data_IF_095656216114
#
_entry.id   IF_095656216114
#
_cell.length_a   1.000
_cell.length_b   1.000
_cell.length_c   1.000
_cell.angle_alpha   90.00
_cell.angle_beta   90.00
_cell.angle_gamma   90.00
#
_symmetry.space_group_name_H-M   'P 1'
#
loop_
_entity.id
_entity.type
_entity.pdbx_description
1 polymer ?
#
# COMPACT_ATOMS: atom_id res chain seq x y z
N UNK A 1 105.23 3.31 69.66
CA UNK A 1 104.75 4.53 69.78
C UNK A 1 104.66 5.58 68.07
N UNK A 2 104.43 5.32 67.26
CA UNK A 2 104.98 6.95 65.92
C UNK A 2 103.67 6.52 65.33
N UNK A 3 102.80 7.67 65.49
CA UNK A 3 101.82 8.06 64.27
C UNK A 3 102.21 8.80 63.10
N UNK A 4 101.80 7.80 62.19
CA UNK A 4 101.97 8.54 60.65
C UNK A 4 100.65 9.14 60.70
N UNK A 5 101.24 10.25 60.04
CA UNK A 5 100.48 11.91 59.25
C UNK A 5 100.25 11.21 58.19
N UNK A 6 98.82 10.93 57.89
CA UNK A 6 98.86 10.99 56.43
C UNK A 6 98.26 12.76 55.90
N UNK A 7 99.34 12.29 54.46
CA UNK A 7 99.20 13.71 53.57
C UNK A 7 97.71 13.87 53.06
N UNK A 8 97.44 14.95 53.02
CA UNK A 8 96.03 15.22 52.59
C UNK A 8 96.35 15.90 50.86
N UNK A 9 95.84 14.68 50.09
CA UNK A 9 95.76 14.59 48.44
C UNK A 9 94.65 15.62 47.80
N UNK A 10 94.19 16.63 48.62
CA UNK A 10 92.90 17.32 48.01
C UNK A 10 92.93 17.96 46.74
N UNK A 11 93.88 18.81 46.24
CA UNK A 11 93.86 19.76 45.13
C UNK A 11 93.72 19.09 44.22
N UNK A 12 94.32 17.80 43.59
CA UNK A 12 94.14 17.29 42.66
C UNK A 12 92.97 16.70 42.13
N UNK A 13 92.01 16.33 42.93
CA UNK A 13 90.31 15.78 42.37
C UNK A 13 89.49 17.09 42.59
N UNK A 14 89.36 18.24 42.44
CA UNK A 14 89.01 19.49 42.64
C UNK A 14 89.25 19.74 41.09
N UNK A 15 90.27 19.79 40.75
CA UNK A 15 90.59 20.04 39.33
C UNK A 15 89.99 19.53 38.19
N UNK A 16 89.73 18.17 38.44
CA UNK A 16 89.20 17.46 37.35
C UNK A 16 87.94 17.26 37.66
N UNK A 17 87.30 17.74 38.87
CA UNK A 17 85.81 17.81 38.69
C UNK A 17 85.53 18.98 37.91
N UNK A 18 86.09 20.06 38.42
CA UNK A 18 85.38 21.16 37.77
C UNK A 18 85.90 21.28 36.11
N UNK A 19 86.89 20.46 36.09
CA UNK A 19 86.85 20.43 34.20
C UNK A 19 85.84 19.94 33.22
N UNK A 20 85.68 18.36 34.23
CA UNK A 20 84.76 17.25 33.70
C UNK A 20 83.05 18.31 33.59
N UNK A 21 82.97 18.70 34.75
CA UNK A 21 81.58 19.83 34.86
C UNK A 21 81.16 20.67 34.09
N UNK A 22 82.62 21.17 33.58
CA UNK A 22 82.63 22.24 32.41
C UNK A 22 82.15 21.68 30.73
N UNK A 23 83.54 20.76 30.34
CA UNK A 23 82.64 19.72 29.71
C UNK A 23 81.70 19.34 29.12
N UNK A 24 80.84 18.81 30.42
CA UNK A 24 79.69 18.38 30.26
C UNK A 24 78.56 19.37 30.31
N UNK A 25 79.13 20.36 30.67
CA UNK A 25 78.08 21.52 30.71
C UNK A 25 77.89 22.17 29.22
N UNK A 26 79.03 22.20 28.86
CA UNK A 26 79.24 23.01 27.40
C UNK A 26 79.04 21.90 26.33
N UNK A 27 78.91 20.34 26.62
CA UNK A 27 78.31 19.67 25.83
C UNK A 27 76.99 19.46 25.51
N UNK A 28 76.42 19.88 27.31
CA UNK A 28 74.69 19.82 27.02
C UNK A 28 73.94 21.40 26.48
N UNK A 29 74.97 22.33 26.61
CA UNK A 29 74.41 23.69 25.90
C UNK A 29 75.01 23.57 24.50
N UNK A 30 75.94 22.73 24.05
CA UNK A 30 76.46 22.57 22.63
C UNK A 30 74.83 21.54 22.22
N UNK A 31 74.32 20.50 22.65
CA UNK A 31 73.35 19.97 22.39
C UNK A 31 71.77 20.60 22.46
N UNK A 32 71.76 21.53 23.53
CA UNK A 32 70.64 22.32 23.44
C UNK A 32 70.16 23.20 22.21
N UNK A 33 71.90 23.59 21.94
CA UNK A 33 71.38 24.75 20.79
C UNK A 33 71.67 23.87 19.30
N UNK A 34 71.42 22.62 19.03
CA UNK A 34 71.12 22.46 17.45
C UNK A 34 69.91 22.60 17.24
N UNK A 35 69.86 23.79 16.38
CA UNK A 35 68.47 23.82 15.65
C UNK A 35 67.84 22.78 15.53
N UNK A 36 66.54 23.32 16.32
CA UNK A 36 65.40 22.02 15.94
C UNK A 36 64.98 22.23 14.60
N UNK A 37 65.72 21.42 13.42
CA UNK A 37 65.27 21.19 12.27
C UNK A 37 64.23 20.16 12.45
N UNK A 38 63.13 20.94 12.73
CA UNK A 38 62.06 19.91 12.48
C UNK A 38 62.06 19.66 11.12
N UNK A 39 62.10 18.30 11.09
CA UNK A 39 62.11 17.41 9.87
C UNK A 39 60.88 17.90 9.47
N UNK A 40 60.60 18.85 8.23
CA UNK A 40 59.41 19.55 7.33
C UNK A 40 59.54 17.94 6.86
N UNK A 41 58.83 16.80 7.54
CA UNK A 41 58.09 16.20 6.40
C UNK A 41 57.61 16.14 5.28
N UNK A 42 57.61 16.74 4.10
CA UNK A 42 56.87 17.31 2.81
C UNK A 42 55.66 15.31 2.96
N UNK A 43 55.00 16.16 3.55
CA UNK A 43 53.60 15.12 3.70
C UNK A 43 52.90 15.79 2.22
N UNK A 44 53.54 14.92 1.52
CA UNK A 44 52.80 15.02 0.29
C UNK A 44 51.06 14.37 0.28
N UNK A 45 50.69 15.67 0.49
CA UNK A 45 49.00 15.32 0.35
C UNK A 45 48.78 14.21 -1.17
N UNK A 46 48.37 13.27 -0.88
CA UNK A 46 47.87 12.61 -1.98
C UNK A 46 46.37 12.96 -2.70
N UNK A 47 46.48 13.65 -4.00
CA UNK A 47 45.46 14.35 -4.62
C UNK A 47 44.51 13.37 -5.04
N UNK A 48 43.12 13.08 -5.14
CA UNK A 48 42.41 12.73 -5.29
C UNK A 48 41.33 13.24 -6.11
N UNK A 49 40.81 12.63 -7.49
CA UNK A 49 39.68 13.43 -8.29
C UNK A 49 39.00 12.73 -7.95
N UNK A 50 37.43 13.43 -7.04
CA UNK A 50 36.49 13.63 -6.88
C UNK A 50 35.53 12.56 -7.86
N UNK A 51 35.13 11.83 -8.25
CA UNK A 51 34.33 10.76 -9.47
C UNK A 51 32.52 11.13 -9.24
N UNK A 52 31.89 11.32 -10.01
CA UNK A 52 31.00 11.32 -9.76
C UNK A 52 30.45 9.80 -10.03
N UNK A 53 29.46 9.38 -8.97
CA UNK A 53 28.99 7.70 -8.65
C UNK A 53 27.96 7.43 -7.97
N UNK A 54 27.54 6.08 -7.87
CA UNK A 54 26.13 6.60 -6.72
C UNK A 54 27.48 5.48 -5.68
N UNK A 55 27.22 5.86 -4.09
CA UNK A 55 27.32 4.62 -2.98
C UNK A 55 25.90 3.96 -3.02
N UNK A 56 25.75 2.62 -3.57
CA UNK A 56 25.04 1.72 -3.26
C UNK A 56 24.30 1.79 -1.47
N UNK A 57 23.66 2.36 -1.27
CA UNK A 57 22.95 1.91 0.10
C UNK A 57 21.95 1.04 -0.23
N UNK A 58 22.22 -0.27 0.49
CA UNK A 58 21.06 -1.01 0.66
C UNK A 58 19.95 -0.77 2.17
N UNK A 59 18.68 -0.75 1.59
CA UNK A 59 17.68 -0.72 3.21
C UNK A 59 17.22 -2.41 3.06
N UNK A 60 17.05 -3.08 3.76
CA UNK A 60 16.93 -4.30 4.33
C UNK A 60 15.24 -4.40 4.44
N UNK A 61 14.42 -4.76 4.12
CA UNK A 61 13.05 -5.05 4.72
C UNK A 61 12.54 -5.98 4.84
N UNK A 62 11.77 -6.24 5.54
CA UNK A 62 11.19 -7.46 5.36
C UNK A 62 9.63 -7.37 4.78
N UNK A 63 8.69 -8.67 4.27
CA UNK A 63 7.69 -8.66 3.66
C UNK A 63 7.13 -9.92 3.89
N UNK A 64 5.71 -10.10 3.81
CA UNK A 64 4.89 -11.48 3.17
C UNK A 64 4.58 -11.45 1.71
N UNK A 65 4.81 -12.78 1.30
CA UNK A 65 4.16 -12.45 -0.35
C UNK A 65 2.36 -13.21 0.25
N UNK A 66 1.44 -12.44 -0.84
CA UNK A 66 0.13 -12.08 -0.75
C UNK A 66 -0.34 -12.64 -1.94
N UNK A 67 -1.20 -12.85 -2.58
CA UNK A 67 -2.32 -12.70 -3.72
C UNK A 67 -2.36 -11.56 -3.63
N UNK A 68 -2.51 -10.63 -5.03
CA UNK A 68 -2.84 -9.39 -5.61
C UNK A 68 -4.56 -8.96 -5.28
N UNK A 69 -5.47 -10.15 -5.83
CA UNK A 69 -6.80 -10.61 -6.16
C UNK A 69 -7.31 -11.55 -5.51
N UNK A 70 -7.78 -11.61 -4.22
CA UNK A 70 -8.93 -12.27 -3.59
C UNK A 70 -9.74 -12.33 -3.32
N UNK A 71 -10.61 -13.02 -3.26
CA UNK A 71 -12.18 -12.98 -3.17
C UNK A 71 -12.94 -14.24 -1.84
N UNK A 72 -13.10 -13.28 -0.98
CA UNK A 72 -14.08 -14.18 0.02
C UNK A 72 -15.44 -14.16 0.18
N UNK A 73 -16.28 -14.94 0.24
CA UNK A 73 -17.29 -15.44 -0.15
C UNK A 73 -18.14 -15.81 1.12
N UNK A 74 -18.79 -14.57 1.79
CA UNK A 74 -19.32 -15.08 2.92
C UNK A 74 -20.90 -15.63 3.06
N UNK A 75 -21.20 -16.53 4.38
CA UNK A 75 -22.55 -17.06 3.68
C UNK A 75 -23.78 -15.31 4.58
N UNK A 76 -24.80 -15.54 3.77
CA UNK A 76 -25.51 -14.26 3.84
C UNK A 76 -27.04 -15.05 3.87
N UNK A 77 -27.23 -14.94 5.12
CA UNK A 77 -29.09 -15.48 5.09
C UNK A 77 -29.91 -14.38 4.53
N UNK A 78 -29.79 -13.04 4.13
CA UNK A 78 -30.34 -11.99 3.05
C UNK A 78 -30.60 -12.65 2.35
N UNK A 79 -30.08 -13.71 1.36
CA UNK A 79 -30.19 -14.74 0.48
C UNK A 79 -30.98 -15.42 0.41
N UNK A 80 -31.66 -16.14 1.38
CA UNK A 80 -32.04 -17.14 1.25
C UNK A 80 -31.35 -18.44 2.00
N UNK A 81 -31.77 -19.54 1.56
CA UNK A 81 -31.19 -20.93 2.07
C UNK A 81 -30.52 -21.02 1.20
N UNK A 82 -29.03 -21.40 1.55
CA UNK A 82 -27.88 -22.19 0.72
C UNK A 82 -28.34 -23.41 0.41
N UNK A 83 -28.59 -23.41 -1.48
CA UNK A 83 -28.98 -24.19 -1.99
C UNK A 83 -27.85 -25.29 -2.68
N UNK A 84 -26.43 -24.83 -2.80
CA UNK A 84 -25.19 -25.23 -3.58
C UNK A 84 -24.13 -24.41 -3.42
N UNK A 85 -23.29 -25.10 -2.96
CA UNK A 85 -21.76 -24.82 -3.46
C UNK A 85 -20.96 -25.29 -4.03
N UNK A 86 -21.30 -24.61 -5.66
CA UNK A 86 -20.64 -25.12 -6.93
C UNK A 86 -19.15 -25.73 -7.69
N UNK A 87 -18.08 -25.34 -6.46
CA UNK A 87 -17.44 -25.58 -6.47
C UNK A 87 -16.36 -26.37 -5.58
N UNK A 88 -15.28 -27.08 -5.45
CA UNK A 88 -13.96 -27.76 -4.59
C UNK A 88 -12.93 -27.44 -4.28
N UNK A 89 -12.56 -26.73 -3.68
CA UNK A 89 -10.73 -26.39 -2.74
C UNK A 89 -9.82 -27.33 -4.28
N UNK A 90 -9.22 -26.45 -4.48
CA UNK A 90 -8.32 -26.56 -5.62
C UNK A 90 -8.46 -26.81 -7.19
N UNK A 91 -10.06 -26.47 -7.56
CA UNK A 91 -10.56 -25.76 -8.62
C UNK A 91 -10.37 -24.66 -9.10
N UNK A 92 -9.86 -24.71 -10.48
CA UNK A 92 -9.83 -23.08 -11.25
C UNK A 92 -10.80 -22.69 -11.71
N UNK A 93 -11.53 -21.36 -11.51
CA UNK A 93 -12.81 -20.73 -11.70
C UNK A 93 -11.69 -19.23 -12.23
N UNK A 94 -13.05 -18.83 -13.03
CA UNK A 94 -12.55 -18.01 -14.16
C UNK A 94 -13.72 -16.27 -13.28
N UNK A 95 -13.90 -15.16 -13.98
CA UNK A 95 -14.44 -14.04 -13.32
C UNK A 95 -15.68 -14.23 -14.35
N UNK A 96 -16.98 -14.09 -13.37
CA UNK A 96 -18.17 -14.70 -13.61
C UNK A 96 -19.00 -16.02 -13.05
N UNK A 97 -18.16 -16.86 -13.01
CA UNK A 97 -18.27 -18.32 -12.69
C UNK A 97 -18.90 -18.23 -11.58
N UNK A 98 -20.19 -18.74 -11.65
CA UNK A 98 -20.59 -19.48 -10.34
C UNK A 98 -20.12 -20.07 -9.07
N UNK A 99 -20.17 -19.68 -8.17
CA UNK A 99 -19.67 -20.33 -6.98
C UNK A 99 -20.72 -20.85 -6.30
N UNK A 100 -21.57 -19.81 -5.55
CA UNK A 100 -22.36 -20.26 -4.49
C UNK A 100 -23.89 -19.83 -5.11
N UNK A 101 -24.96 -21.09 -5.03
CA UNK A 101 -26.12 -20.84 -4.98
C UNK A 101 -27.17 -20.45 -4.20
N UNK A 102 -27.82 -19.56 -3.78
CA UNK A 102 -28.92 -20.05 -2.93
C UNK A 102 -30.66 -20.50 -3.23
N UNK A 103 -31.44 -20.69 -2.30
CA UNK A 103 -32.43 -20.89 -2.76
C UNK A 103 -33.39 -19.82 -3.82
N UNK A 104 -33.89 -19.89 -5.21
CA UNK A 104 -34.26 -18.77 -5.69
C UNK A 104 -35.89 -19.15 -5.70
N UNK A 105 -36.68 -20.10 -5.07
CA UNK A 105 -37.94 -20.00 -5.31
C UNK A 105 -38.74 -18.58 -4.45
N UNK A 106 -38.51 -18.05 -3.30
CA UNK A 106 -39.44 -16.84 -3.10
C UNK A 106 -39.08 -15.92 -4.22
N UNK A 107 -38.04 -15.34 -4.67
CA UNK A 107 -37.18 -14.71 -5.13
C UNK A 107 -37.83 -14.86 -6.97
N UNK A 108 -38.11 -16.24 -7.79
CA UNK A 108 -38.18 -16.60 -8.70
C UNK A 108 -40.56 -16.34 -8.65
N UNK A 109 -40.45 -16.24 -7.29
CA UNK A 109 -42.16 -16.27 -7.15
C UNK A 109 -42.91 -14.83 -6.97
N UNK A 110 -42.16 -14.22 -6.38
CA UNK A 110 -41.93 -12.64 -6.05
C UNK A 110 -41.77 -11.95 -7.96
N UNK A 111 -40.87 -12.51 -8.96
CA UNK A 111 -40.91 -11.75 -10.29
C UNK A 111 -41.85 -12.37 -10.61
N UNK A 112 -42.40 -13.84 -11.07
CA UNK A 112 -43.37 -14.03 -11.56
C UNK A 112 -45.12 -13.71 -11.05
N UNK A 113 -45.03 -13.02 -9.71
CA UNK A 113 -45.99 -12.52 -9.49
C UNK A 113 -45.89 -10.82 -10.09
N UNK A 114 -45.10 -10.21 -9.81
CA UNK A 114 -44.93 -8.61 -10.40
C UNK A 114 -44.98 -8.81 -12.19
N UNK A 115 -44.63 -9.93 -13.04
CA UNK A 115 -45.16 -9.85 -14.28
C UNK A 115 -46.65 -10.18 -14.25
N UNK A 116 -47.09 -10.85 -13.75
CA UNK A 116 -48.53 -10.93 -13.89
C UNK A 116 -49.20 -9.94 -13.61
N UNK A 117 -48.78 -9.01 -12.65
CA UNK A 117 -49.18 -7.97 -12.49
C UNK A 117 -49.01 -6.37 -13.39
N UNK A 118 -47.70 -6.73 -14.11
CA UNK A 118 -47.69 -6.01 -15.32
C UNK A 118 -48.66 -6.39 -16.25
N UNK A 119 -49.24 -7.64 -16.47
CA UNK A 119 -49.57 -7.91 -17.38
C UNK A 119 -51.40 -7.99 -17.41
N UNK A 120 -51.78 -7.59 -16.26
CA UNK A 120 -53.10 -7.37 -15.99
C UNK A 120 -53.05 -5.45 -16.18
N UNK A 121 -52.44 -5.23 -15.37
CA UNK A 121 -52.31 -3.30 -15.90
C UNK A 121 -52.35 -3.23 -16.96
N UNK A 122 -51.50 -3.64 -17.80
CA UNK A 122 -51.89 -3.26 -19.55
C UNK A 122 -53.22 -4.34 -19.99
N UNK A 123 -53.66 -4.94 -19.77
CA UNK A 123 -54.95 -5.45 -19.93
C UNK A 123 -55.83 -4.26 -19.93
N UNK A 124 -56.04 -3.98 -18.52
CA UNK A 124 -56.49 -2.54 -18.03
C UNK A 124 -56.98 -1.17 -18.88
N UNK A 125 -55.43 -0.84 -18.76
CA UNK A 125 -54.89 0.02 -19.75
C UNK A 125 -55.73 0.03 -20.82
N UNK A 126 -55.66 -1.19 -22.10
CA UNK A 126 -56.28 -1.19 -23.17
C UNK A 126 -57.42 -1.46 -23.23
N UNK A 127 -58.39 -1.96 -21.80
CA UNK A 127 -59.68 -1.59 -22.03
C UNK A 127 -60.31 -0.41 -22.01
N UNK A 128 -59.46 0.82 -21.01
CA UNK A 128 -59.73 1.95 -21.07
C UNK A 128 -59.73 2.89 -22.39
N UNK A 129 -58.64 2.60 -22.92
CA UNK A 129 -58.19 3.09 -24.45
C UNK A 129 -59.79 2.71 -24.74
N UNK A 130 -60.04 1.58 -25.06
CA UNK A 130 -61.10 0.96 -25.96
C UNK A 130 -62.00 1.97 -25.47
N UNK A 131 -62.85 1.93 -24.34
CA UNK A 131 -63.87 2.72 -23.57
C UNK A 131 -63.78 4.14 -23.84
N UNK A 132 -62.38 4.99 -23.62
CA UNK A 132 -62.05 6.02 -24.17
C UNK A 132 -62.62 6.31 -25.72
N UNK A 133 -61.97 5.74 -26.58
CA UNK A 133 -62.20 5.97 -28.18
C UNK A 133 -63.63 5.21 -28.74
N UNK A 134 -64.18 4.52 -27.64
CA UNK A 134 -65.97 4.46 -27.67
C UNK A 134 -66.92 5.53 -26.98
N UNK A 135 -66.63 6.24 -26.26
CA UNK A 135 -66.80 7.70 -25.74
C UNK A 135 -66.69 8.79 -26.45
N UNK A 136 -65.65 8.88 -27.26
CA UNK A 136 -65.38 9.67 -28.16
C UNK A 136 -65.88 9.52 -29.52
N UNK A 137 -66.33 8.28 -29.92
CA UNK A 137 -66.95 7.87 -31.07
C UNK A 137 -68.24 7.79 -31.53
N UNK A 138 -68.99 8.19 -29.86
CA UNK A 138 -70.53 8.43 -29.66
C UNK A 138 -70.74 10.07 -30.33
N UNK A 139 -71.11 9.89 -31.71
CA UNK A 139 -71.57 11.06 -31.72
C UNK A 139 -72.81 11.82 -31.12
N UNK A 140 -72.59 13.03 -30.38
CA UNK A 140 -73.90 13.85 -30.04
C UNK A 140 -75.29 13.68 -30.81
N UNK A 141 -76.09 12.41 -30.80
CA UNK A 141 -77.10 12.80 -31.62
C UNK A 141 -77.81 14.16 -31.24
N UNK A 142 -78.18 14.91 -32.50
CA UNK A 142 -78.89 15.98 -32.18
C UNK A 142 -80.40 15.44 -31.79
N UNK A 143 -81.08 15.40 -30.60
CA UNK A 143 -82.49 15.28 -30.84
C UNK A 143 -82.96 16.22 -31.49
N UNK A 144 -83.56 16.54 -32.99
CA UNK A 144 -84.41 17.48 -33.55
C UNK A 144 -85.76 17.40 -32.65
N UNK A 145 -86.23 18.36 -32.06
CA UNK A 145 -87.64 18.20 -31.26
C UNK A 145 -87.91 18.47 -30.24
N UNK A 146 -88.16 19.46 -29.82
CA UNK A 146 -88.86 20.45 -28.93
C UNK A 146 -88.13 21.44 -28.33
N UNK A 147 -88.76 22.77 -28.60
CA UNK A 147 -88.74 24.25 -28.67
C UNK A 147 -89.27 24.39 -26.72
N UNK A 148 -87.99 24.66 -26.20
CA UNK A 148 -87.84 24.61 -24.87
C UNK A 148 -86.13 24.98 -24.18
N UNK A 149 -85.36 25.75 -23.91
CA UNK A 149 -84.49 26.14 -23.63
C UNK A 149 -84.04 25.37 -22.04
N UNK A 150 -83.03 24.18 -22.50
CA UNK A 150 -81.58 24.36 -21.79
C UNK A 150 -80.57 23.84 -22.52
N UNK A 151 -79.96 25.06 -23.10
CA UNK A 151 -78.77 24.94 -24.02
C UNK A 151 -77.54 24.85 -22.85
N UNK A 152 -76.65 23.59 -22.73
CA UNK A 152 -75.21 23.66 -22.34
C UNK A 152 -75.17 22.19 -21.34
N UNK A 153 -76.22 21.64 -21.38
CA UNK A 153 -76.50 20.39 -20.80
C UNK A 153 -75.60 18.96 -20.91
N UNK A 154 -75.44 18.62 -22.45
CA UNK A 154 -75.11 17.72 -22.96
C UNK A 154 -73.79 17.41 -23.64
N UNK A 155 -73.01 18.58 -24.36
CA UNK A 155 -71.89 18.82 -24.28
C UNK A 155 -70.88 18.34 -23.25
N UNK A 156 -71.35 18.91 -21.88
CA UNK A 156 -70.67 18.55 -20.85
C UNK A 156 -71.02 17.33 -19.87
N UNK A 157 -71.33 16.71 -20.56
CA UNK A 157 -71.44 15.03 -19.98
C UNK A 157 -70.49 14.17 -20.86
N UNK A 158 -70.12 14.15 -22.34
CA UNK A 158 -69.56 13.63 -22.73
C UNK A 158 -67.87 13.87 -22.63
N UNK A 159 -67.52 15.14 -22.94
CA UNK A 159 -66.36 15.45 -21.98
C UNK A 159 -65.96 15.55 -20.56
N UNK A 160 -66.75 15.43 -19.90
CA UNK A 160 -66.63 14.68 -18.24
C UNK A 160 -66.74 13.15 -18.43
N UNK A 161 -67.27 12.33 -19.22
CA UNK A 161 -66.58 10.98 -19.52
C UNK A 161 -65.26 11.03 -20.01
N UNK A 162 -64.92 11.20 -21.05
CA UNK A 162 -63.49 11.47 -21.66
C UNK A 162 -62.57 11.71 -20.66
N UNK A 163 -62.53 12.96 -19.51
CA UNK A 163 -61.42 13.23 -18.84
C UNK A 163 -61.36 12.49 -17.50
N UNK A 164 -62.79 11.65 -17.14
CA UNK A 164 -62.79 10.55 -16.25
C UNK A 164 -62.00 9.28 -16.70
N UNK A 165 -61.90 9.32 -17.98
CA UNK A 165 -61.46 7.79 -18.12
C UNK A 165 -59.69 8.11 -18.61
N UNK A 166 -59.60 9.23 -18.81
CA UNK A 166 -57.80 10.34 -19.02
C UNK A 166 -57.51 9.64 -17.84
N UNK A 167 -58.44 10.39 -16.47
CA UNK A 167 -57.93 10.13 -15.03
C UNK A 167 -57.43 8.64 -14.70
N UNK A 168 -58.20 7.22 -15.51
CA UNK A 168 -58.02 6.14 -15.06
C UNK A 168 -57.17 5.76 -15.56
N UNK A 169 -56.40 6.07 -16.99
CA UNK A 169 -55.48 5.75 -17.77
C UNK A 169 -54.10 5.87 -16.85
N UNK A 170 -54.57 7.63 -16.14
CA UNK A 170 -53.44 7.73 -15.78
C UNK A 170 -52.86 6.71 -14.59
N UNK A 171 -53.90 6.67 -13.72
CA UNK A 171 -53.72 5.72 -12.11
C UNK A 171 -53.47 4.49 -12.64
N UNK A 172 -54.01 3.96 -13.70
CA UNK A 172 -53.38 2.39 -14.37
C UNK A 172 -52.27 2.55 -14.77
N UNK A 173 -51.17 3.71 -15.10
CA UNK A 173 -50.02 3.35 -16.18
C UNK A 173 -48.96 3.79 -14.62
N UNK A 174 -49.47 4.13 -13.64
CA UNK A 174 -48.73 4.66 -12.08
C UNK A 174 -48.85 3.13 -11.54
N UNK A 175 -50.12 2.43 -11.52
CA UNK A 175 -50.11 0.98 -11.16
C UNK A 175 -49.19 0.20 -11.73
N UNK A 176 -48.83 0.63 -13.37
CA UNK A 176 -48.30 -0.35 -14.20
C UNK A 176 -46.84 -0.12 -13.80
N UNK A 177 -46.62 1.27 -13.52
CA UNK A 177 -44.69 1.50 -12.92
C UNK A 177 -44.75 1.20 -11.75
N UNK A 178 -45.35 1.00 -10.89
CA UNK A 178 -44.97 0.40 -9.48
C UNK A 178 -45.08 -1.09 -9.42
N UNK A 179 -45.79 -2.01 -10.33
CA UNK A 179 -45.81 -3.45 -10.49
C UNK A 179 -43.89 -3.36 -11.38
N UNK A 180 -43.90 -2.56 -12.61
CA UNK A 180 -42.25 -2.53 -13.25
C UNK A 180 -41.25 -2.49 -11.68
N UNK A 181 -41.21 -1.42 -11.31
CA UNK A 181 -40.49 -1.44 -9.97
C UNK A 181 -40.33 -2.67 -9.08
N UNK A 182 -41.89 -3.19 -9.12
CA UNK A 182 -41.43 -4.38 -8.21
C UNK A 182 -40.79 -5.87 -8.66
N UNK A 183 -41.24 -5.73 -9.64
CA UNK A 183 -40.53 -6.60 -10.94
C UNK A 183 -38.92 -6.45 -10.97
N UNK A 184 -38.53 -5.30 -11.01
CA UNK A 184 -36.64 -5.17 -10.95
C UNK A 184 -36.87 -5.41 -9.77
N UNK A 185 -37.17 -5.38 -8.78
CA UNK A 185 -36.74 -5.41 -7.56
C UNK A 185 -36.77 -7.10 -7.31
N UNK A 186 -37.72 -7.34 -7.64
CA UNK A 186 -37.36 -8.80 -7.87
C UNK A 186 -36.62 -9.87 -8.43
N UNK A 187 -36.15 -9.28 -9.47
CA UNK A 187 -35.11 -9.66 -10.66
C UNK A 187 -34.10 -9.44 -9.78
N UNK A 188 -32.99 -8.54 -9.12
CA UNK A 188 -31.93 -8.01 -8.68
C UNK A 188 -31.87 -8.92 -7.52
N UNK A 189 -32.50 -9.07 -6.76
CA UNK A 189 -32.86 -10.74 -5.70
C UNK A 189 -32.40 -11.86 -6.67
N UNK A 190 -33.21 -12.34 -7.47
CA UNK A 190 -33.03 -13.46 -8.05
C UNK A 190 -31.76 -13.45 -8.79
N UNK A 191 -31.63 -12.92 -9.14
CA UNK A 191 -29.91 -12.63 -9.69
C UNK A 191 -28.82 -12.67 -8.31
N UNK A 192 -29.02 -12.41 -7.24
CA UNK A 192 -28.43 -11.78 -5.81
C UNK A 192 -28.63 -13.35 -5.23
N UNK A 193 -29.27 -14.44 -5.65
CA UNK A 193 -29.45 -15.86 -5.64
C UNK A 193 -27.76 -16.68 -5.76
N UNK A 194 -27.27 -16.15 -6.77
CA UNK A 194 -26.24 -16.59 -7.33
C UNK A 194 -25.04 -15.67 -7.41
N UNK A 195 -24.04 -16.15 -6.67
CA UNK A 195 -23.21 -15.67 -6.22
C UNK A 195 -22.02 -15.87 -7.32
N UNK A 196 -21.28 -14.65 -7.84
CA UNK A 196 -20.12 -14.92 -9.31
C UNK A 196 -19.00 -15.13 -8.55
N UNK A 197 -17.94 -15.45 -9.06
CA UNK A 197 -16.73 -14.72 -8.94
C UNK A 197 -16.25 -13.64 -9.23
N UNK A 198 -15.99 -12.37 -9.02
CA UNK A 198 -14.78 -11.28 -8.92
C UNK A 198 -13.87 -11.58 -9.25
N UNK A 199 -12.86 -12.78 -9.17
CA UNK A 199 -11.49 -12.85 -9.33
C UNK A 199 -10.80 -13.90 -10.54
N UNK A 200 -9.90 -14.23 -11.46
CA UNK A 200 -10.11 -15.44 -11.59
C UNK A 200 -8.37 -16.03 -10.59
N UNK A 201 -8.75 -17.10 -10.32
CA UNK A 201 -7.65 -17.59 -9.52
C UNK A 201 -8.33 -19.44 -8.92
N UNK A 202 -7.78 -19.84 -7.96
CA UNK A 202 -7.82 -21.30 -7.04
C UNK A 202 -8.63 -20.88 -6.04
N UNK A 203 -9.47 -22.03 -5.79
CA UNK A 203 -10.40 -22.12 -4.74
C UNK A 203 -9.72 -22.78 -3.80
N UNK A 204 -8.71 -21.60 -2.48
CA UNK A 204 -8.25 -22.60 -1.91
C UNK A 204 -9.14 -23.11 0.04
N UNK A 205 -9.88 -22.31 -0.39
CA UNK A 205 -10.77 -23.10 0.86
C UNK A 205 -12.92 -22.99 0.46
N UNK A 206 -13.20 -24.10 0.61
CA UNK A 206 -14.91 -24.26 0.65
C UNK A 206 -15.53 -24.86 2.10
N UNK A 207 -16.61 -24.19 2.58
CA UNK A 207 -17.24 -24.61 3.84
C UNK A 207 -18.28 -24.54 3.46
N UNK A 208 -19.23 -25.88 3.67
CA UNK A 208 -20.58 -25.84 3.25
C UNK A 208 -21.15 -26.22 4.24
N UNK A 209 -20.77 -26.06 5.53
CA UNK A 209 -20.39 -26.20 6.85
C UNK A 209 -21.02 -24.82 7.62
N UNK A 210 -22.39 -23.82 7.15
CA UNK A 210 -22.19 -22.76 7.51
C UNK A 210 -23.13 -23.30 8.58
N UNK A 211 -23.26 -22.51 10.15
CA UNK A 211 -24.35 -22.14 10.54
C UNK A 211 -25.39 -20.87 10.82
N UNK A 212 -26.90 -21.03 10.63
CA UNK A 212 -27.40 -20.55 10.00
C UNK A 212 -28.09 -19.15 11.52
N UNK A 213 -26.82 -19.62 12.47
CA UNK A 213 -27.32 -18.32 13.66
C UNK A 213 -26.59 -17.45 13.21
N UNK A 214 -27.51 -16.09 13.40
CA UNK A 214 -27.32 -14.84 12.91
C UNK A 214 -26.36 -13.73 14.12
N UNK A 215 -25.80 -14.78 15.22
CA UNK A 215 -25.09 -14.12 16.21
C UNK A 215 -23.67 -14.63 16.09
N UNK A 216 -22.94 -14.78 15.25
CA UNK A 216 -21.29 -15.43 14.86
C UNK A 216 -20.79 -14.31 14.00
N UNK A 217 -19.67 -14.46 13.94
CA UNK A 217 -18.79 -13.87 12.35
C UNK A 217 -19.15 -14.08 11.51
N UNK A 218 -19.24 -13.27 10.38
CA UNK A 218 -19.65 -13.75 8.87
C UNK A 218 -18.67 -14.71 8.72
N UNK A 219 -19.28 -15.90 8.05
CA UNK A 219 -18.29 -17.29 8.12
C UNK A 219 -18.41 -17.70 6.86
N UNK A 220 -16.98 -17.53 6.36
CA UNK A 220 -16.71 -18.16 5.05
C UNK A 220 -17.25 -19.01 4.24
N UNK A 221 -17.51 -19.18 3.37
CA UNK A 221 -18.16 -20.36 2.23
C UNK A 221 -17.46 -20.91 1.13
N UNK A 222 -16.31 -19.74 0.51
CA UNK A 222 -15.67 -19.47 -0.45
C UNK A 222 -14.23 -18.91 -0.38
N UNK A 223 -12.94 -18.80 -0.07
CA UNK A 223 -11.94 -18.44 -0.63
C UNK A 223 -11.22 -18.59 -1.90
N UNK A 224 -10.92 -17.88 -2.83
CA UNK A 224 -10.87 -17.78 -4.11
C UNK A 224 -9.56 -16.86 -3.63
N UNK A 225 -8.27 -17.17 -4.66
CA UNK A 225 -7.01 -16.44 -5.07
C UNK A 225 -6.49 -16.78 -5.94
N UNK A 226 -6.07 -15.31 -6.70
CA UNK A 226 -5.39 -15.40 -7.82
C UNK A 226 -3.86 -15.91 -7.47
N UNK A 227 -3.64 -16.66 -8.26
CA UNK A 227 -1.86 -17.21 -8.28
C UNK A 227 -1.11 -16.51 -9.50
N UNK A 228 -1.53 -15.48 -10.45
CA UNK A 228 -0.98 -15.42 -11.28
C UNK A 228 0.20 -13.64 -10.75
N UNK A 229 -1.08 -13.44 -9.96
CA UNK A 229 -0.23 -11.88 -9.83
C UNK A 229 -0.18 -12.30 -7.96
N UNK A 230 1.05 -11.82 -7.90
CA UNK A 230 1.57 -11.94 -6.45
C UNK A 230 1.61 -10.06 -6.10
N UNK A 231 1.83 -10.17 -4.92
CA UNK A 231 2.62 -8.64 -4.21
C UNK A 231 3.31 -9.01 -2.73
N UNK A 232 3.93 -8.03 -2.50
CA UNK A 232 4.53 -8.56 -0.79
C UNK A 232 4.24 -7.20 -0.41
N UNK A 233 3.44 -7.47 0.99
CA UNK A 233 2.81 -6.79 2.00
C UNK A 233 4.22 -6.83 3.44
N UNK A 234 4.56 -5.77 3.36
CA UNK A 234 5.22 -5.36 4.62
C UNK A 234 4.98 -3.93 5.20
N UNK A 235 6.04 -3.60 5.95
CA UNK A 235 5.79 -2.14 7.53
C UNK A 235 7.43 -1.75 7.44
N UNK A 236 6.86 -0.21 6.98
CA UNK A 236 8.22 0.88 7.37
C UNK A 236 8.45 1.04 8.92
N UNK A 237 9.81 1.20 9.02
CA UNK A 237 10.12 2.46 10.52
C UNK A 237 9.85 3.60 9.51
N UNK A 238 9.24 4.71 10.43
CA UNK A 238 9.88 6.38 9.93
C UNK A 238 10.89 6.33 8.93
N UNK A 239 12.38 6.54 9.67
CA UNK A 239 13.44 6.21 9.04
C UNK A 239 13.76 5.46 8.14
N UNK A 240 12.90 4.53 7.61
CA UNK A 240 13.47 3.72 5.98
C UNK A 240 12.26 4.99 4.88
N UNK A 241 11.15 5.67 5.47
CA UNK A 241 10.17 6.33 4.64
C UNK A 241 11.18 7.61 3.75
N UNK A 242 11.84 8.22 4.45
CA UNK A 242 12.76 9.13 4.02
C UNK A 242 13.15 8.22 2.78
N UNK A 243 14.04 7.41 2.25
CA UNK A 243 14.76 7.03 1.28
C UNK A 243 14.13 5.47 0.41
N UNK A 244 12.78 5.82 0.32
CA UNK A 244 12.19 4.87 -0.63
C UNK A 244 11.11 5.55 -1.32
N UNK A 245 10.55 5.38 -2.32
CA UNK A 245 9.79 6.08 -3.27
C UNK A 245 9.25 4.84 -4.28
N UNK A 246 7.56 5.08 -4.30
CA UNK A 246 6.65 4.38 -5.30
C UNK A 246 7.68 4.30 -6.37
N UNK A 247 7.80 3.08 -7.22
CA UNK A 247 8.12 2.81 -8.75
C UNK A 247 9.65 2.42 -8.95
N UNK A 248 10.09 2.34 -7.22
CA UNK A 248 11.42 1.82 -7.18
C UNK A 248 11.51 0.31 -7.29
N UNK A 249 12.21 -0.35 -8.22
CA UNK A 249 12.75 -1.48 -8.02
C UNK A 249 13.40 -1.89 -7.08
N UNK A 250 13.07 -3.08 -7.11
CA UNK A 250 13.12 -4.01 -5.44
C UNK A 250 13.31 -5.24 -5.63
N UNK A 251 14.75 -6.27 -4.90
CA UNK A 251 15.25 -7.44 -5.30
C UNK A 251 14.50 -7.88 -3.70
N UNK A 252 14.19 -9.25 -4.20
CA UNK A 252 13.62 -10.16 -2.65
C UNK A 252 14.20 -11.46 -2.56
N UNK A 253 14.41 -12.16 -1.54
CA UNK A 253 14.65 -13.68 -1.47
C UNK A 253 13.91 -13.86 -0.51
N UNK A 254 13.60 -15.25 -0.67
CA UNK A 254 12.99 -15.94 0.21
C UNK A 254 13.91 -16.96 1.13
N UNK A 255 13.38 -16.98 2.75
CA UNK A 255 14.05 -18.43 3.29
C UNK A 255 14.46 -19.98 3.06
N UNK A 256 13.10 -20.12 2.21
CA UNK A 256 12.97 -21.26 1.69
C UNK A 256 13.85 -21.45 0.50
N UNK A 257 14.11 -20.63 0.17
CA UNK A 257 14.90 -20.38 -1.63
C UNK A 257 16.09 -19.32 -1.34
N UNK A 258 17.23 -19.57 -0.62
CA UNK A 258 18.54 -17.90 -0.48
C UNK A 258 18.93 -17.99 -2.03
N UNK A 259 18.74 -19.01 -2.91
CA UNK A 259 19.51 -18.56 -4.05
C UNK A 259 18.55 -18.07 -5.46
N UNK A 260 17.56 -18.50 -5.14
CA UNK A 260 16.45 -17.51 -5.64
C UNK A 260 16.20 -16.18 -5.70
N UNK A 261 16.49 -14.85 -6.58
CA UNK A 261 15.79 -13.99 -6.25
C UNK A 261 14.31 -13.71 -7.17
N UNK A 262 13.45 -12.63 -6.74
CA UNK A 262 12.59 -12.22 -7.55
C UNK A 262 13.05 -10.75 -7.65
N UNK A 263 12.26 -10.33 -8.36
CA UNK A 263 12.48 -8.59 -8.92
C UNK A 263 10.86 -8.29 -8.56
N UNK A 264 10.58 -6.69 -8.00
CA UNK A 264 9.19 -5.95 -8.16
C UNK A 264 9.70 -4.65 -7.94
N UNK A 265 8.57 -3.83 -8.00
CA UNK A 265 8.07 -2.79 -7.54
C UNK A 265 7.33 -2.26 -6.46
N UNK A 266 7.94 -1.40 -6.06
CA UNK A 266 7.31 -0.85 -4.88
C UNK A 266 6.16 0.19 -5.34
N UNK A 267 4.81 -0.26 -4.99
CA UNK A 267 3.39 0.29 -6.11
C UNK A 267 2.98 0.71 -4.86
N UNK A 268 3.01 1.11 -3.90
CA UNK A 268 2.13 1.87 -2.64
C UNK A 268 3.09 1.53 -1.37
N UNK A 269 3.07 2.82 -0.63
CA UNK A 269 3.65 3.88 0.60
C UNK A 269 2.87 4.81 0.91
N UNK A 270 2.37 3.80 2.35
CA UNK A 270 1.06 4.36 2.82
C UNK A 270 2.00 5.84 3.66
N UNK A 271 1.56 7.00 3.61
CA UNK A 271 1.33 8.24 4.20
C UNK A 271 0.78 8.47 5.70
N UNK A 272 -0.25 6.97 6.59
CA UNK A 272 -0.47 6.75 7.74
C UNK A 272 -0.26 5.77 8.30
N UNK A 273 0.52 5.77 9.60
CA UNK A 273 0.91 5.21 10.65
C UNK A 273 -0.35 3.93 10.81
N UNK A 274 0.18 2.56 10.61
CA UNK A 274 -0.75 1.17 11.02
C UNK A 274 -1.37 1.81 12.09
N UNK A 275 -3.08 1.74 12.57
CA UNK A 275 -3.23 2.27 14.08
C UNK A 275 -2.87 0.66 14.51
N UNK A 276 -2.25 0.28 15.82
CA UNK A 276 -2.27 -0.90 16.73
C UNK A 276 -3.31 -0.82 17.47
N UNK A 277 -4.71 -0.64 17.06
CA UNK A 277 -6.04 -0.68 17.64
C UNK A 277 -6.45 -1.82 18.18
N UNK A 278 -5.76 -2.92 17.81
CA UNK A 278 -6.11 -4.59 18.88
C UNK A 278 -5.04 -4.99 19.82
N UNK A 279 -4.19 -4.19 20.49
CA UNK A 279 -3.79 -4.30 21.64
C UNK A 279 -3.49 -3.66 22.50
N UNK A 280 -5.23 -3.63 22.80
CA UNK A 280 -5.09 -2.36 23.60
C UNK A 280 -5.20 -3.22 25.33
N UNK A 281 -4.34 -4.31 25.73
CA UNK A 281 -4.31 -4.91 27.00
C UNK A 281 -2.60 -5.21 27.27
N UNK A 282 -1.52 -4.40 26.74
CA UNK A 282 -0.54 -4.64 27.41
C UNK A 282 0.35 -3.26 27.46
N UNK A 283 0.78 -3.18 28.55
CA UNK A 283 1.19 -2.08 29.67
C UNK A 283 2.73 -1.80 29.01
N UNK A 284 3.19 -2.85 28.18
CA UNK A 284 4.53 -2.78 27.64
C UNK A 284 4.54 -1.91 26.33
N UNK A 285 3.86 -0.87 26.08
CA UNK A 285 4.27 0.23 24.96
C UNK A 285 6.27 0.17 24.83
N UNK A 286 7.03 -0.54 24.53
CA UNK A 286 8.20 -0.21 24.43
C UNK A 286 8.37 0.26 22.69
N UNK A 287 8.58 1.46 22.78
CA UNK A 287 8.83 2.17 22.22
C UNK A 287 9.37 1.87 20.73
N UNK A 288 8.16 1.09 20.11
CA UNK A 288 8.32 0.80 18.70
C UNK A 288 8.05 2.09 17.88
N UNK A 289 8.77 2.54 17.10
CA UNK A 289 8.41 3.84 16.10
C UNK A 289 7.18 3.31 15.53
N UNK A 290 6.83 4.59 14.94
CA UNK A 290 5.01 4.62 14.02
C UNK A 290 5.93 3.07 12.59
N UNK A 291 5.12 2.83 12.33
CA UNK A 291 4.92 1.46 11.22
C UNK A 291 4.20 1.85 10.07
N UNK A 292 4.86 1.93 8.91
CA UNK A 292 4.07 2.45 7.67
C UNK A 292 3.52 1.25 6.40
N UNK A 293 2.98 0.76 6.26
CA UNK A 293 2.52 -0.20 5.30
C UNK A 293 2.97 0.14 4.06
N UNK A 294 3.09 -0.86 3.37
CA UNK A 294 4.06 -0.74 2.17
C UNK A 294 3.49 -1.88 1.16
N UNK A 295 3.34 -1.90 -0.14
CA UNK A 295 3.13 -2.96 -1.05
C UNK A 295 4.22 -3.36 -2.13
N UNK A 296 4.30 -4.12 -2.53
CA UNK A 296 5.59 -4.58 -3.93
C UNK A 296 5.02 -5.59 -4.57
N UNK A 297 4.18 -4.95 -6.07
CA UNK A 297 4.41 -5.83 -6.99
C UNK A 297 5.18 -6.43 -7.67
N UNK A 298 5.01 -7.98 -8.02
CA UNK A 298 5.88 -8.84 -8.42
C UNK A 298 6.25 -8.80 -9.58
N UNK A 299 7.24 -8.42 -10.38
CA UNK A 299 7.29 -8.12 -11.97
C UNK A 299 7.98 -9.73 -12.55
N UNK A 300 8.69 -10.22 -11.66
CA UNK A 300 9.44 -11.21 -11.96
C UNK A 300 8.35 -12.87 -12.00
N UNK A 301 9.00 -13.51 -13.29
CA UNK A 301 8.26 -14.74 -12.86
C UNK A 301 7.67 -15.25 -11.46
N UNK A 302 6.67 -15.94 -10.87
CA UNK A 302 6.35 -16.31 -9.48
C UNK A 302 7.13 -17.53 -9.31
N UNK A 303 7.29 -18.30 -10.42
CA UNK A 303 7.44 -19.76 -10.27
C UNK A 303 7.06 -20.53 -8.69
N UNK A 304 8.42 -20.82 -8.10
CA UNK A 304 7.89 -21.31 -6.62
C UNK A 304 7.43 -20.35 -6.06
N UNK A 305 7.49 -19.10 -6.05
CA UNK A 305 7.55 -18.58 -4.90
C UNK A 305 5.44 -18.54 -4.24
N UNK A 306 5.27 -18.65 -3.18
CA UNK A 306 3.97 -18.79 -3.05
C UNK A 306 3.25 -17.92 -1.99
N UNK A 307 2.05 -17.90 -1.87
CA UNK A 307 1.74 -17.07 -0.57
C UNK A 307 1.96 -17.50 0.51
N UNK A 308 1.75 -16.68 1.48
CA UNK A 308 2.49 -16.74 3.17
C UNK A 308 3.85 -16.95 3.33
N UNK A 309 4.37 -16.75 2.01
CA UNK A 309 6.20 -16.85 2.59
C UNK A 309 6.71 -15.34 3.07
N UNK A 310 7.12 -15.07 4.26
CA UNK A 310 8.19 -14.19 4.61
C UNK A 310 8.99 -14.24 3.54
N UNK A 311 9.64 -12.83 3.12
CA UNK A 311 10.83 -12.59 2.27
C UNK A 311 11.53 -11.40 2.98
N UNK A 312 12.97 -11.22 2.85
CA UNK A 312 13.98 -10.17 2.60
C UNK A 312 14.24 -9.63 1.69
N UNK A 313 13.75 -8.06 1.60
CA UNK A 313 14.12 -7.27 0.58
C UNK A 313 14.76 -6.06 0.47
N UNK A 314 15.56 -6.34 -0.48
CA UNK A 314 16.94 -5.38 -0.48
C UNK A 314 16.38 -4.30 -1.58
N UNK A 315 16.54 -2.81 -1.17
CA UNK A 315 16.18 -1.80 -2.15
C UNK A 315 16.99 -1.37 -2.46
N UNK A 316 17.86 -1.07 -3.72
CA UNK A 316 19.25 -0.56 -3.69
C UNK A 316 18.59 0.85 -3.75
N UNK A 317 19.60 1.80 -3.46
CA UNK A 317 19.59 3.31 -3.30
C UNK A 317 20.39 3.91 -4.16
N UNK A 318 20.36 4.23 -5.18
CA UNK A 318 21.45 4.92 -5.74
C UNK A 318 21.20 6.05 -6.01
N UNK A 319 21.56 7.12 -5.31
CA UNK A 319 22.18 8.41 -5.36
C UNK A 319 23.31 8.67 -6.39
N UNK A 320 23.16 9.47 -7.30
CA UNK A 320 24.23 10.15 -7.79
C UNK A 320 24.86 11.20 -7.07
N UNK A 321 26.14 11.03 -6.37
CA UNK A 321 26.99 12.18 -5.83
C UNK A 321 28.13 12.24 -6.08
N UNK A 322 29.31 12.86 -5.65
CA UNK A 322 30.14 13.12 -5.52
C UNK A 322 30.99 12.23 -4.71
N UNK A 323 31.66 11.23 -5.15
CA UNK A 323 32.47 9.80 -4.22
C UNK A 323 33.95 10.67 -4.04
N UNK A 324 34.15 10.64 -2.49
CA UNK A 324 35.54 10.62 -2.41
C UNK A 324 35.97 9.44 -1.68
N UNK A 325 37.34 9.41 -1.12
CA UNK A 325 37.87 8.27 -0.41
C UNK A 325 37.02 8.83 1.04
N UNK A 326 36.85 8.22 1.83
CA UNK A 326 36.58 8.18 3.22
C UNK A 326 37.80 9.16 3.89
N UNK A 327 38.83 8.37 3.40
CA UNK A 327 40.18 9.04 3.92
C UNK A 327 40.18 10.53 3.87
N UNK A 328 39.86 11.34 2.64
CA UNK A 328 39.30 12.55 2.18
C UNK A 328 38.54 13.41 3.24
N UNK A 329 37.55 13.02 3.97
CA UNK A 329 36.92 13.75 4.72
C UNK A 329 37.43 13.69 6.51
N UNK A 330 37.87 14.84 6.58
CA UNK A 330 37.99 15.01 8.30
C UNK A 330 36.70 16.52 9.18
N UNK A 331 36.88 15.31 10.43
CA UNK A 331 35.84 15.77 10.93
C UNK A 331 35.79 16.97 11.99
N UNK A 332 35.32 17.85 12.05
CA UNK A 332 35.87 18.95 13.63
C UNK A 332 34.89 19.34 13.85
N UNK A 333 34.91 19.80 15.23
CA UNK A 333 33.57 20.37 15.67
C UNK A 333 32.32 20.00 15.23
N UNK A 334 32.24 18.85 14.89
CA UNK A 334 30.59 18.25 14.71
C UNK A 334 30.09 18.76 13.09
N UNK A 335 31.08 19.03 12.50
CA UNK A 335 31.50 19.42 10.91
C UNK A 335 32.16 18.86 10.33
N UNK A 336 31.47 18.49 8.50
CA UNK A 336 32.51 17.29 7.56
C UNK A 336 33.02 18.32 6.61
N UNK A 337 34.45 18.46 6.79
CA UNK A 337 35.25 19.02 5.84
C UNK A 337 35.79 18.46 4.70
N UNK A 338 35.83 18.92 3.71
CA UNK A 338 37.34 18.15 2.55
C UNK A 338 38.24 19.31 2.06
N UNK A 339 39.42 19.04 2.12
CA UNK A 339 40.37 20.21 1.42
C UNK A 339 40.61 19.98 -0.05
N UNK A 340 39.87 20.80 -1.09
CA UNK A 340 40.30 20.98 -2.49
C UNK A 340 41.12 21.96 -2.92
N UNK A 341 41.80 21.96 -3.60
CA UNK A 341 42.86 22.53 -4.45
C UNK A 341 41.69 23.77 -4.94
N UNK A 342 42.27 24.77 -4.79
CA UNK A 342 41.84 25.97 -6.16
C UNK A 342 42.24 25.95 -7.57
N UNK A 343 41.93 26.90 -8.01
CA UNK A 343 42.77 27.42 -9.20
C UNK A 343 44.08 27.95 -9.04
N UNK A 344 44.34 28.31 -8.23
CA UNK A 344 45.91 29.34 -7.58
C UNK A 344 46.39 27.39 -6.85
N UNK A 345 46.26 26.30 -7.18
CA UNK A 345 46.69 25.38 -6.45
C UNK A 345 47.23 25.76 -4.92
N UNK A 346 46.43 26.23 -4.49
CA UNK A 346 46.33 26.40 -2.91
C UNK A 346 45.13 25.53 -2.57
N UNK A 347 45.15 25.12 -1.16
CA UNK A 347 44.68 24.26 -0.57
C UNK A 347 43.62 24.58 0.27
N UNK A 348 41.84 24.89 0.05
CA UNK A 348 40.98 25.33 0.65
C UNK A 348 40.28 24.33 1.31
N UNK A 349 40.12 24.49 2.37
CA UNK A 349 39.05 23.73 3.28
C UNK A 349 37.42 24.01 3.28
N UNK A 350 36.91 23.26 3.00
CA UNK A 350 35.40 23.65 2.25
C UNK A 350 34.42 22.75 3.23
N UNK A 351 33.36 22.94 3.54
CA UNK A 351 32.36 22.56 4.80
C UNK A 351 31.70 21.19 3.45
N UNK A 352 31.39 20.46 4.02
CA UNK A 352 30.48 19.65 3.11
C UNK A 352 29.47 18.47 4.02
N UNK A 353 28.12 18.63 3.27
CA UNK A 353 27.08 17.29 3.86
C UNK A 353 27.25 16.16 3.40
N UNK A 354 27.37 14.99 4.80
CA UNK A 354 27.46 13.73 4.24
C UNK A 354 26.69 12.70 3.72
N UNK A 355 26.94 12.39 2.42
CA UNK A 355 25.50 11.08 2.17
C UNK A 355 26.12 9.88 2.72
N UNK A 356 25.38 8.65 2.16
CA UNK A 356 26.03 7.39 2.42
C UNK A 356 27.64 7.46 2.00
N UNK A 357 27.94 6.41 3.34
CA UNK A 357 29.18 5.74 2.83
C UNK A 357 29.60 4.09 2.36
N UNK A 358 29.79 3.75 1.72
CA UNK A 358 30.53 2.19 1.68
C UNK A 358 31.94 2.41 2.50
N UNK A 359 32.54 1.30 2.32
CA UNK A 359 34.01 0.63 3.00
C UNK A 359 35.31 1.53 2.72
N UNK A 360 35.24 2.36 1.07
CA UNK A 360 36.40 2.91 0.90
C UNK A 360 35.90 4.33 0.36
N UNK A 361 34.50 5.04 0.44
CA UNK A 361 34.16 5.86 -0.09
C UNK A 361 32.78 6.61 0.96
N UNK A 362 33.18 7.92 0.52
CA UNK A 362 31.75 8.63 1.42
C UNK A 362 30.96 9.84 0.16
#
# INVERSE_FOLDING_TARGET
MKKKSKAKKWPLFTAIGVTSVLVVGAAAVLLLRQPNQAATQDETAKIVLAKEGSVASSVLLSGTVTAQNEQYVYYDASKGDLDEVSVSVGDKVSEGQALVKYSSTEAQAAYDAASRAIAKADRHINELYQARNSAEATPATPQAGLEGGVDGAQAQTSGSSVSSIDSQISDARDTRADAVAQQEKALAQLNATTVLSTVEGTVVEVNRNVSKSPTGNSQVLVHIVSNDNLQVKGELSEYNLANLSVGQEVTFTTKVYPDKTWTGKISYISNYPKNNSESSSSLNASNSGSKYPFTIDVTSEVGDLKQGFTVSIEVKNSSKALIVPITSVVMEEEKNFVWILDENKKAKKVEVGLGNADAENQ
#
